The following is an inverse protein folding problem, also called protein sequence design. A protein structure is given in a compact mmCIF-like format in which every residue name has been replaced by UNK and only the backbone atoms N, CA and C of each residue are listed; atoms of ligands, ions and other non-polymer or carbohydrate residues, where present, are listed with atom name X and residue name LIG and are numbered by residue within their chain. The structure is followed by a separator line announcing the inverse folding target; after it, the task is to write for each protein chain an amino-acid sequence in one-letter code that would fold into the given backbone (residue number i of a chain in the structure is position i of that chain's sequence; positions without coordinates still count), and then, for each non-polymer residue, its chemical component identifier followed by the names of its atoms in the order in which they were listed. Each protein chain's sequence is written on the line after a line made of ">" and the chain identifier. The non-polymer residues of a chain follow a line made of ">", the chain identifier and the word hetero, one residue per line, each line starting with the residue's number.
data_IF_836660542837
#
_entry.id   IF_836660542837
#
_cell.length_a   1.000
_cell.length_b   1.000
_cell.length_c   1.000
_cell.angle_alpha   90.00
_cell.angle_beta   90.00
_cell.angle_gamma   90.00
#
_symmetry.space_group_name_H-M   'P 1'
#
loop_
_entity.id
_entity.type
_entity.pdbx_description
1 polymer ?
#
# COMPACT_ATOMS: atom_id res chain seq x y z
N UNK A 1 24.27 -13.42 -12.10
CA UNK A 1 24.49 -13.77 -10.70
C UNK A 1 22.44 -13.77 -10.19
N UNK A 2 22.38 -14.35 -9.65
CA UNK A 2 20.95 -13.89 -9.21
C UNK A 2 21.09 -12.76 -8.14
N UNK A 3 20.58 -12.05 -8.05
CA UNK A 3 20.23 -10.78 -6.64
C UNK A 3 20.37 -11.36 -5.59
N UNK A 4 21.06 -10.91 -4.33
CA UNK A 4 21.04 -11.24 -3.01
C UNK A 4 20.01 -10.52 -2.21
N UNK A 5 18.94 -10.03 -3.08
CA UNK A 5 18.07 -9.75 -2.58
C UNK A 5 16.67 -10.14 -3.58
N UNK A 6 15.44 -11.03 -2.73
CA UNK A 6 15.03 -11.69 -3.69
C UNK A 6 13.28 -10.81 -3.33
N UNK A 7 12.97 -10.04 -2.42
CA UNK A 7 11.74 -9.01 -1.87
C UNK A 7 12.45 -8.06 -1.25
N UNK A 8 11.70 -7.08 -1.47
CA UNK A 8 11.16 -5.64 -0.82
C UNK A 8 10.12 -5.10 0.13
N UNK A 9 9.60 -5.04 1.07
CA UNK A 9 8.21 -5.07 1.80
C UNK A 9 8.31 -3.37 2.07
N UNK A 10 7.31 -2.21 1.44
CA UNK A 10 7.33 -1.24 1.48
C UNK A 10 6.62 -1.03 2.61
N UNK A 11 6.70 0.14 3.76
CA UNK A 11 5.71 0.46 4.61
C UNK A 11 5.14 1.92 4.31
N UNK A 12 5.56 2.29 3.17
CA UNK A 12 4.47 3.73 2.98
C UNK A 12 4.15 3.59 1.40
N UNK A 13 3.08 4.63 0.70
CA UNK A 13 3.45 4.89 -0.65
C UNK A 13 4.63 5.03 -1.37
N UNK A 14 5.44 6.16 -0.38
CA UNK A 14 6.23 6.72 -0.88
C UNK A 14 7.52 5.86 -1.53
N UNK A 15 7.16 4.54 -0.36
CA UNK A 15 8.60 3.54 -0.33
C UNK A 15 8.32 2.89 -1.32
N UNK A 16 7.12 2.71 -1.72
CA UNK A 16 6.25 1.61 -2.97
C UNK A 16 6.77 1.94 -3.73
N UNK A 17 6.76 3.47 -4.62
CA UNK A 17 7.08 4.27 -5.60
C UNK A 17 8.67 4.67 -5.93
N UNK A 18 9.21 4.44 -4.63
CA UNK A 18 10.95 4.64 -4.61
C UNK A 18 11.48 3.34 -4.69
N UNK A 19 10.89 1.62 -4.32
CA UNK A 19 11.28 0.55 -4.61
C UNK A 19 11.17 0.22 -6.11
N UNK A 20 9.88 0.59 -6.47
CA UNK A 20 9.42 0.23 -7.91
C UNK A 20 10.56 0.80 -8.79
N UNK A 21 10.42 2.32 -8.53
CA UNK A 21 11.97 3.19 -9.54
C UNK A 21 12.96 2.20 -9.84
N UNK A 22 13.79 2.38 -8.83
CA UNK A 22 15.21 1.57 -8.43
C UNK A 22 15.03 0.06 -9.10
N UNK A 23 14.24 -0.81 -8.79
CA UNK A 23 13.56 -1.69 -9.54
C UNK A 23 13.88 -1.99 -10.94
N UNK A 24 13.58 -1.13 -11.75
CA UNK A 24 12.72 -0.41 -12.88
C UNK A 24 14.36 -0.26 -13.17
N UNK A 25 14.97 0.90 -12.74
CA UNK A 25 16.37 0.95 -13.53
C UNK A 25 17.92 0.35 -13.06
N UNK A 26 17.80 -0.70 -12.39
CA UNK A 26 18.59 -1.51 -12.60
C UNK A 26 18.10 -2.93 -13.24
N UNK A 27 17.30 -2.94 -13.92
CA UNK A 27 16.31 -3.77 -15.16
C UNK A 27 16.67 -5.00 -14.26
N UNK A 28 15.78 -4.74 -12.93
CA UNK A 28 15.49 -5.97 -11.60
C UNK A 28 13.94 -6.57 -11.71
N UNK A 29 12.85 -6.05 -13.33
CA UNK A 29 11.62 -6.35 -12.74
C UNK A 29 11.36 -7.80 -12.90
N UNK A 30 10.97 -8.27 -12.06
CA UNK A 30 10.41 -9.67 -12.28
C UNK A 30 11.57 -11.05 -11.59
N UNK A 31 13.12 -10.29 -11.19
CA UNK A 31 14.27 -10.71 -10.51
C UNK A 31 13.85 -10.69 -8.85
N UNK A 32 13.00 -9.65 -8.42
CA UNK A 32 13.33 -8.89 -7.60
C UNK A 32 11.56 -8.09 -6.58
N UNK A 33 10.83 -9.22 -6.00
CA UNK A 33 9.14 -9.01 -5.74
C UNK A 33 9.40 -7.89 -4.95
N UNK A 34 8.23 -7.02 -5.07
CA UNK A 34 7.74 -5.85 -4.30
C UNK A 34 6.06 -6.40 -3.90
N UNK A 35 6.46 -5.70 -1.81
CA UNK A 35 5.13 -6.27 -1.67
C UNK A 35 5.07 -4.30 -1.62
N UNK A 36 4.03 -3.94 -1.74
CA UNK A 36 4.23 -2.27 -1.88
C UNK A 36 2.93 -2.01 -0.66
N UNK A 37 2.56 -0.48 -0.48
CA UNK A 37 2.28 -0.54 0.53
C UNK A 37 0.77 1.01 0.27
N UNK A 38 0.07 1.15 0.54
CA UNK A 38 -1.38 1.79 -0.32
C UNK A 38 -1.35 2.16 -1.47
N UNK A 39 -2.52 2.89 -2.10
CA UNK A 39 -2.92 2.88 -3.70
C UNK A 39 -2.58 4.42 -3.99
N UNK A 40 -2.20 4.56 -5.27
CA UNK A 40 -1.47 6.11 -6.21
C UNK A 40 -2.46 5.42 -6.97
N UNK A 41 -2.50 6.41 -8.38
CA UNK A 41 -2.25 6.07 -9.93
C UNK A 41 -1.08 5.21 -10.25
N UNK A 42 0.13 5.39 -9.85
CA UNK A 42 1.24 5.57 -9.80
C UNK A 42 1.18 3.77 -9.16
N UNK A 43 1.17 3.50 -8.25
CA UNK A 43 1.15 2.31 -7.22
C UNK A 43 0.50 1.12 -8.05
N UNK A 44 -0.87 1.84 -8.49
CA UNK A 44 -1.91 0.53 -9.20
C UNK A 44 -1.08 0.44 -10.58
N UNK A 45 -0.93 1.38 -11.39
CA UNK A 45 -0.12 1.32 -12.84
C UNK A 45 1.02 -0.16 -12.36
N UNK A 46 2.21 0.20 -11.27
CA UNK A 46 3.16 -0.67 -11.21
C UNK A 46 3.00 -1.84 -11.46
N UNK A 47 1.82 -2.45 -10.28
CA UNK A 47 1.04 -3.59 -9.53
C UNK A 47 0.19 -4.01 -11.04
N UNK A 48 -0.61 -3.30 -12.33
CA UNK A 48 -1.24 -4.05 -12.90
C UNK A 48 0.05 -4.24 -14.14
N UNK A 49 1.40 -3.51 -14.54
CA UNK A 49 2.39 -4.33 -15.21
C UNK A 49 3.28 -4.61 -14.23
N UNK A 50 3.41 -5.53 -12.94
CA UNK A 50 3.75 -6.59 -12.67
C UNK A 50 5.24 -6.20 -12.21
N UNK A 51 5.54 -4.84 -11.75
CA UNK A 51 6.64 -4.07 -11.59
C UNK A 51 6.40 -4.67 -9.76
N UNK A 52 5.29 -4.06 -9.41
CA UNK A 52 5.05 -4.63 -7.92
C UNK A 52 3.74 -5.98 -7.96
N UNK A 53 4.26 -6.14 -6.76
CA UNK A 53 3.36 -8.16 -6.92
C UNK A 53 2.26 -7.18 -5.80
N UNK A 54 1.91 -6.91 -4.99
CA UNK A 54 0.94 -6.98 -4.38
C UNK A 54 1.27 -5.35 -3.44
N UNK A 55 -0.05 -5.09 -2.77
CA UNK A 55 -0.19 -3.51 -2.79
C UNK A 55 -1.19 -3.67 -1.47
N UNK A 56 -0.41 -3.31 -0.10
CA UNK A 56 -1.68 -3.68 1.27
C UNK A 56 -1.91 -2.23 1.41
N UNK A 57 -3.81 -1.81 0.85
CA UNK A 57 -4.22 -0.50 1.05
C UNK A 57 -4.81 -0.86 2.28
N UNK A 58 -5.11 0.10 3.19
CA UNK A 58 -5.55 0.65 4.04
C UNK A 58 -6.56 1.43 3.59
N UNK A 59 -7.83 1.33 4.20
CA UNK A 59 -8.77 2.61 4.21
C UNK A 59 -8.93 3.89 5.29
N UNK A 60 -8.00 4.36 4.28
CA UNK A 60 -7.56 5.92 4.99
C UNK A 60 -8.52 7.14 5.01
N UNK A 61 -9.87 6.80 4.37
CA UNK A 61 -10.78 7.94 4.37
C UNK A 61 -11.56 7.37 5.36
N UNK A 62 -12.19 6.01 5.77
CA UNK A 62 -12.74 5.76 7.41
C UNK A 62 -11.50 5.85 8.12
N UNK A 63 -10.24 5.83 8.44
CA UNK A 63 -9.33 6.58 9.07
C UNK A 63 -9.91 7.97 9.70
N UNK A 64 -9.64 8.65 8.51
CA UNK A 64 -10.06 10.33 8.73
C UNK A 64 -11.64 10.30 9.19
N UNK A 65 -12.48 9.97 8.22
CA UNK A 65 -13.82 10.16 8.85
C UNK A 65 -13.91 9.88 10.29
N UNK A 66 -13.44 8.50 10.84
CA UNK A 66 -13.59 8.67 12.20
C UNK A 66 -12.86 9.31 13.35
N UNK A 67 -11.94 9.99 12.72
CA UNK A 67 -10.82 10.69 13.38
C UNK A 67 -11.39 12.32 13.55
N UNK A 68 -12.25 12.67 12.23
CA UNK A 68 -13.15 13.48 12.83
C UNK A 68 -14.32 13.79 13.32
N UNK A 69 -15.19 12.75 12.99
CA UNK A 69 -15.62 11.90 14.35
C UNK A 69 -15.21 11.91 15.88
N UNK A 70 -14.75 11.44 15.97
CA UNK A 70 -13.67 11.41 17.60
C UNK A 70 -13.73 12.53 17.85
N UNK A 71 -12.82 13.47 17.05
CA UNK A 71 -12.75 14.45 17.85
C UNK A 71 -14.18 15.54 17.67
N UNK A 72 -15.10 15.83 17.05
CA UNK A 72 -16.17 16.08 16.81
C UNK A 72 -17.15 15.62 18.72
N UNK A 73 -17.23 14.29 18.98
CA UNK A 73 -17.55 13.68 20.20
C UNK A 73 -17.10 14.34 20.88
N UNK A 74 -15.20 14.69 21.00
CA UNK A 74 -14.76 15.22 22.03
C UNK A 74 -15.12 16.86 22.46
N UNK A 75 -15.50 17.34 21.27
CA UNK A 75 -15.91 18.74 21.48
C UNK A 75 -17.05 19.17 22.30
N UNK A 76 -17.95 17.80 21.94
CA UNK A 76 -19.88 17.65 22.30
C UNK A 76 -19.42 17.03 23.79
N UNK A 77 -18.37 17.01 24.14
CA UNK A 77 -18.53 16.28 25.89
C UNK A 77 -18.90 14.93 25.63
N UNK A 78 -18.84 14.55 24.51
CA UNK A 78 -19.09 13.01 24.56
C UNK A 78 -17.93 11.91 24.69
N UNK A 79 -18.34 10.95 25.28
CA UNK A 79 -17.28 10.12 25.53
C UNK A 79 -16.30 9.61 24.86
N UNK A 80 -14.88 9.35 24.63
CA UNK A 80 -14.29 8.92 23.89
C UNK A 80 -14.44 7.39 22.77
N UNK A 81 -15.02 7.54 21.53
CA UNK A 81 -15.01 6.39 20.91
C UNK A 81 -14.14 5.49 20.96
N UNK A 82 -14.34 3.90 20.83
CA UNK A 82 -13.80 3.18 20.60
C UNK A 82 -12.76 2.99 19.71
N UNK A 83 -11.59 2.18 20.14
CA UNK A 83 -10.59 1.91 19.09
C UNK A 83 -10.91 1.71 17.64
N UNK A 84 -10.87 2.47 16.35
CA UNK A 84 -10.88 2.33 15.11
C UNK A 84 -9.89 1.03 14.69
N UNK A 85 -10.32 -0.02 14.08
CA UNK A 85 -9.75 -1.17 13.41
C UNK A 85 -10.20 -1.32 12.20
N UNK A 86 -9.74 -0.44 11.13
CA UNK A 86 -10.11 -0.03 9.76
C UNK A 86 -9.96 -1.01 8.36
N UNK A 87 -9.20 -1.96 8.78
CA UNK A 87 -8.76 -3.50 8.28
C UNK A 87 -8.02 -2.93 7.01
N UNK A 88 -7.94 -3.72 5.95
CA UNK A 88 -7.47 -3.50 4.78
C UNK A 88 -7.30 -4.65 3.50
N UNK A 89 -7.16 -3.99 2.19
CA UNK A 89 -7.26 -4.85 1.53
C UNK A 89 -6.23 -5.11 0.68
N UNK A 90 -5.55 -6.02 -0.07
CA UNK A 90 -4.81 -6.49 -0.88
C UNK A 90 -5.02 -6.16 -2.32
N UNK A 91 -4.28 -4.73 -3.14
CA UNK A 91 -4.56 -5.03 -4.48
C UNK A 91 -3.28 -5.93 -5.21
N UNK A 92 -3.83 -6.63 -6.16
CA UNK A 92 -2.82 -7.54 -7.25
C UNK A 92 -3.59 -7.27 -8.42
N UNK A 93 -2.57 -7.77 -9.18
CA UNK A 93 -3.19 -7.28 -10.72
C UNK A 93 -3.80 -8.98 -10.92
N UNK A 94 -5.07 -8.77 -11.72
CA UNK A 94 -5.44 -9.96 -11.75
C UNK A 94 -4.82 -11.26 -12.77
N UNK A 95 -5.37 -12.45 -12.34
CA UNK A 95 -4.23 -13.83 -12.71
C UNK A 95 -4.94 -13.61 -14.48
N UNK A 96 -3.45 -13.28 -14.90
CA UNK A 96 -3.55 -13.76 -16.67
C UNK A 96 -4.17 -14.97 -16.52
N UNK A 97 -4.85 -15.54 -17.06
CA UNK A 97 -5.20 -16.94 -17.47
C UNK A 97 -4.32 -17.16 -18.32
N UNK A 98 -3.27 -18.58 -18.23
CA UNK A 98 -2.26 -19.41 -18.67
C UNK A 98 -2.76 -19.75 -19.90
#
# INVERSE_FOLDING_TARGET
>A
RPSPVNAIICSSARDTVGAAQVVIDMNKVGDVLIVGTDESPDIRRYVDNGVVTASIVRDSAAIGRAAVQAFSARRSGQKALAPLESGFTIYQAAEKSK
#
